data_IF_404342388020
#
_entry.id   IF_404342388020
#
_cell.length_a   1.000
_cell.length_b   1.000
_cell.length_c   1.000
_cell.angle_alpha   90.00
_cell.angle_beta   90.00
_cell.angle_gamma   90.00
#
_symmetry.space_group_name_H-M   'P 1'
#
loop_
_entity.id
_entity.type
_entity.pdbx_description
1 polymer ?
#
# COMPACT_ATOMS: atom_id res chain seq x y z
N UNK A 1 0.89 9.94 17.79
CA UNK A 1 2.18 10.14 16.79
C UNK A 1 2.23 9.52 15.39
N UNK A 2 2.71 10.35 14.53
CA UNK A 2 2.68 10.31 13.47
C UNK A 2 4.23 9.48 12.30
N UNK A 3 3.92 8.64 11.44
CA UNK A 3 4.69 7.69 10.78
C UNK A 3 4.79 8.28 9.68
N UNK A 4 5.55 8.30 8.69
CA UNK A 4 5.88 8.94 7.14
C UNK A 4 6.78 7.55 6.92
N UNK A 5 6.01 6.44 5.46
CA UNK A 5 6.66 5.31 5.18
C UNK A 5 6.99 5.97 3.99
N UNK A 6 8.03 5.97 3.44
CA UNK A 6 8.68 6.56 1.95
C UNK A 6 8.34 5.04 0.91
N UNK A 7 7.70 4.86 -0.23
CA UNK A 7 8.35 4.45 -1.07
C UNK A 7 9.63 4.03 -1.95
N UNK A 8 9.62 3.09 -2.29
CA UNK A 8 11.46 2.62 -2.88
C UNK A 8 10.73 2.36 -4.27
N UNK A 9 10.89 3.21 -5.11
CA UNK A 9 10.43 3.17 -6.65
C UNK A 9 11.64 2.66 -7.74
N UNK A 10 11.11 1.69 -8.54
CA UNK A 10 12.38 1.62 -9.40
C UNK A 10 11.39 1.49 -10.58
N UNK A 11 12.26 1.33 -12.03
CA UNK A 11 11.72 0.58 -13.14
C UNK A 11 11.65 -0.69 -13.31
N UNK A 12 10.86 -1.33 -13.80
CA UNK A 12 10.47 -2.80 -14.01
C UNK A 12 11.77 -3.27 -14.71
N UNK A 13 12.60 -4.23 -14.02
CA UNK A 13 13.61 -5.00 -14.91
C UNK A 13 13.35 -5.27 -16.50
N UNK A 14 12.17 -5.53 -16.84
CA UNK A 14 11.74 -5.83 -18.02
C UNK A 14 10.96 -4.69 -18.93
N UNK A 15 11.58 -3.24 -18.75
CA UNK A 15 10.90 -2.27 -19.37
C UNK A 15 12.18 -2.05 -20.33
N UNK A 16 12.99 -2.79 -20.92
CA UNK A 16 13.99 -1.96 -21.55
C UNK A 16 14.22 -0.59 -22.37
N UNK A 17 12.69 -0.01 -22.96
CA UNK A 17 12.85 1.21 -22.85
C UNK A 17 12.92 2.47 -22.30
N UNK A 18 12.53 1.90 -20.88
CA UNK A 18 11.90 2.86 -19.91
C UNK A 18 13.71 3.53 -19.33
N UNK A 19 14.74 2.34 -19.39
CA UNK A 19 15.98 2.70 -18.79
C UNK A 19 16.48 3.53 -19.71
N UNK A 20 16.31 3.83 -20.54
CA UNK A 20 17.25 4.75 -21.30
C UNK A 20 16.37 6.40 -21.63
N UNK A 21 15.47 6.12 -20.78
CA UNK A 21 14.84 7.68 -20.64
C UNK A 21 14.75 8.38 -19.66
N UNK A 22 15.86 9.62 -19.94
CA UNK A 22 16.52 10.31 -18.66
C UNK A 22 15.34 10.84 -18.06
N UNK A 23 14.06 11.17 -18.36
CA UNK A 23 12.81 11.78 -17.57
C UNK A 23 12.18 10.72 -16.65
N UNK A 24 13.09 9.53 -16.22
CA UNK A 24 12.43 8.70 -15.47
C UNK A 24 12.98 8.71 -14.38
N UNK A 25 13.54 9.64 -13.65
CA UNK A 25 13.97 9.13 -12.45
C UNK A 25 13.51 8.99 -11.27
N UNK A 26 14.23 9.00 -10.29
CA UNK A 26 13.49 8.27 -9.01
C UNK A 26 12.02 9.57 -8.38
N UNK A 27 12.52 11.18 -8.66
CA UNK A 27 11.78 11.82 -8.43
C UNK A 27 10.35 12.13 -8.37
N UNK A 28 10.31 11.60 -10.42
CA UNK A 28 9.59 11.33 -11.01
C UNK A 28 8.38 10.48 -10.27
N UNK A 29 9.21 9.17 -10.59
CA UNK A 29 8.68 7.67 -10.40
C UNK A 29 7.90 7.82 -8.75
N UNK A 30 8.60 8.78 -7.87
CA UNK A 30 7.51 9.32 -6.51
C UNK A 30 6.33 9.94 -6.97
N UNK A 31 6.16 10.62 -7.64
CA UNK A 31 5.36 11.22 -7.78
C UNK A 31 4.04 10.61 -8.78
N UNK A 32 4.21 9.59 -9.05
CA UNK A 32 3.29 8.66 -9.56
C UNK A 32 2.18 8.38 -8.70
N UNK A 33 0.73 8.52 -9.27
CA UNK A 33 -0.01 8.17 -8.46
C UNK A 33 -1.55 7.35 -9.47
N UNK A 34 -2.16 6.45 -9.10
CA UNK A 34 -2.14 5.63 -9.71
C UNK A 34 -3.65 4.77 -9.07
N UNK A 35 -4.50 4.31 -9.47
CA UNK A 35 -5.48 3.75 -8.17
C UNK A 35 -4.70 2.11 -8.09
N UNK A 36 -5.13 1.56 -7.00
CA UNK A 36 -4.79 0.37 -6.64
C UNK A 36 -3.15 0.26 -6.30
N UNK A 37 -2.48 1.57 -5.70
CA UNK A 37 -0.98 1.60 -5.93
C UNK A 37 -1.24 2.59 -4.75
N UNK A 38 -0.52 1.99 -3.57
CA UNK A 38 -0.26 3.22 -2.28
C UNK A 38 0.82 4.15 -2.69
N UNK A 39 0.60 4.99 -2.02
CA UNK A 39 1.11 6.17 -2.05
C UNK A 39 3.04 6.39 -2.28
N UNK A 40 3.60 6.93 -2.51
CA UNK A 40 4.95 7.10 -2.72
C UNK A 40 5.07 7.62 -0.55
N UNK A 41 4.46 8.60 -0.14
CA UNK A 41 4.48 9.11 0.90
C UNK A 41 2.95 8.42 1.33
N UNK A 42 3.07 7.99 2.67
CA UNK A 42 1.79 7.06 3.41
C UNK A 42 2.49 7.56 4.85
N UNK A 43 1.05 8.05 5.44
CA UNK A 43 1.35 8.81 6.99
C UNK A 43 0.47 7.95 7.56
N UNK A 44 0.63 7.47 8.51
CA UNK A 44 0.37 6.42 9.81
C UNK A 44 0.43 6.94 11.28
N UNK A 45 -0.66 6.64 11.62
CA UNK A 45 -0.83 6.87 12.95
C UNK A 45 -1.06 5.68 13.58
N UNK A 46 -0.37 5.07 15.42
CA UNK A 46 -1.36 3.70 15.57
C UNK A 46 -2.59 4.42 16.37
N UNK A 47 -4.06 3.16 15.58
CA UNK A 47 -4.83 3.49 16.22
C UNK A 47 -5.77 3.66 14.95
N UNK A 48 -5.07 4.51 14.13
CA UNK A 48 -6.16 4.82 12.97
C UNK A 48 -6.03 3.48 11.67
N UNK A 49 -7.31 4.19 10.94
CA UNK A 49 -8.02 2.87 10.19
C UNK A 49 -7.44 2.66 8.95
N UNK A 50 -7.45 1.68 8.18
CA UNK A 50 -6.59 1.43 7.34
C UNK A 50 -7.34 0.41 6.01
N UNK A 51 -7.32 0.72 4.96
CA UNK A 51 -7.75 -0.37 3.94
C UNK A 51 -6.51 -1.10 2.90
N UNK A 52 -6.82 -2.51 3.17
CA UNK A 52 -5.76 -3.36 2.29
C UNK A 52 -5.67 -3.43 0.79
N UNK A 53 -4.96 -3.07 -0.02
CA UNK A 53 -4.70 -2.80 -1.55
C UNK A 53 -4.76 -4.40 -2.45
N UNK A 54 -4.34 -5.24 -1.76
CA UNK A 54 -3.84 -6.98 -2.08
C UNK A 54 -4.25 -8.14 -1.24
N UNK A 55 -4.35 -9.26 -1.89
CA UNK A 55 -4.36 -10.67 -1.25
C UNK A 55 -3.01 -10.96 -0.72
N UNK A 56 -2.84 -10.42 0.57
CA UNK A 56 -2.06 -11.27 1.27
C UNK A 56 -2.28 -12.66 1.81
N UNK A 57 -3.00 -13.20 2.40
CA UNK A 57 -3.13 -14.23 2.96
C UNK A 57 -4.47 -14.29 3.02
N UNK A 58 -5.76 -14.83 2.17
CA UNK A 58 -6.87 -14.27 2.02
C UNK A 58 -7.30 -16.01 3.15
N UNK A 59 -6.98 -16.99 3.22
CA UNK A 59 -7.53 -18.27 4.12
C UNK A 59 -7.21 -17.51 5.75
N UNK A 60 -6.26 -16.18 5.82
CA UNK A 60 -5.99 -15.49 7.15
C UNK A 60 -6.92 -14.49 7.33
N UNK A 61 -7.70 -14.09 6.49
CA UNK A 61 -8.70 -12.60 6.50
C UNK A 61 -7.77 -11.57 5.71
N UNK A 62 -6.72 -11.88 4.88
CA UNK A 62 -5.97 -10.36 4.47
C UNK A 62 -6.24 -10.51 2.84
N UNK A 63 -6.64 -10.01 2.88
CA UNK A 63 -7.81 -9.66 1.30
C UNK A 63 -7.69 -8.33 0.78
N UNK A 64 -7.50 -8.25 -0.45
CA UNK A 64 -8.17 -6.67 -1.13
C UNK A 64 -9.11 -6.10 -0.44
N UNK A 65 -9.04 -4.83 0.26
CA UNK A 65 -10.63 -4.57 0.54
C UNK A 65 -10.53 -4.53 2.48
N UNK A 66 -9.64 -5.32 2.75
CA UNK A 66 -9.80 -5.19 4.37
C UNK A 66 -9.34 -4.22 4.86
N UNK A 67 -10.19 -4.33 6.09
CA UNK A 67 -10.35 -3.04 6.75
C UNK A 67 -9.41 -3.18 8.69
N UNK A 68 -8.45 -2.69 8.66
CA UNK A 68 -7.66 -2.86 9.84
C UNK A 68 -7.34 -1.52 10.48
N UNK A 69 -7.09 -2.24 11.91
CA UNK A 69 -6.91 -0.56 13.02
C UNK A 69 -5.09 -1.00 13.41
N UNK A 70 -4.05 -0.21 12.85
CA UNK A 70 -2.72 -0.20 12.98
C UNK A 70 -2.73 -0.30 14.60
N UNK A 71 -1.74 -0.94 15.43
CA UNK A 71 -1.58 -1.14 16.59
C UNK A 71 -0.17 -0.99 17.32
N UNK A 72 0.48 -1.30 16.39
CA UNK A 72 2.17 -1.13 16.51
C UNK A 72 2.69 -0.90 14.95
N UNK A 73 4.04 -0.09 14.84
CA UNK A 73 4.46 0.30 13.41
C UNK A 73 6.27 -0.20 13.58
N UNK A 74 6.93 -0.84 12.61
CA UNK A 74 8.39 -0.77 12.57
C UNK A 74 8.85 -0.31 11.41
N UNK A 75 9.48 -0.20 11.02
CA UNK A 75 10.56 0.06 9.54
C UNK A 75 10.05 -0.47 8.73
N UNK A 76 9.54 -2.09 8.79
CA UNK A 76 9.45 -2.65 7.56
C UNK A 76 8.50 -3.19 7.56
N UNK A 77 7.82 -3.24 8.82
CA UNK A 77 6.34 -4.35 9.14
C UNK A 77 5.48 -3.15 10.16
N UNK A 78 4.24 -3.95 10.10
CA UNK A 78 3.77 -3.32 10.91
C UNK A 78 2.37 -4.49 12.11
N UNK A 79 1.69 -3.90 12.79
CA UNK A 79 0.84 -5.08 13.22
C UNK A 79 -0.28 -4.06 13.12
N UNK A 80 -1.26 -4.97 12.67
CA UNK A 80 -3.00 -4.22 12.79
C UNK A 80 -4.23 -5.33 12.98
N UNK A 81 -5.10 -4.98 13.68
CA UNK A 81 -5.98 -6.08 14.08
C UNK A 81 -7.31 -5.68 12.72
N UNK A 82 -7.59 -6.89 12.55
CA UNK A 82 -8.53 -6.83 11.60
C UNK A 82 -10.21 -7.03 12.02
N UNK A 83 -10.62 -5.74 11.55
CA UNK A 83 -11.91 -5.17 11.79
C UNK A 83 -12.90 -5.61 10.66
N UNK A 84 -12.88 -6.23 9.82
CA UNK A 84 -13.94 -6.66 9.45
C UNK A 84 -13.86 -8.29 8.51
N UNK A 85 -15.18 -8.98 8.54
CA UNK A 85 -14.83 -10.11 7.86
C UNK A 85 -14.86 -11.29 9.14
N UNK A 86 -14.69 -12.59 8.48
CA UNK A 86 -14.64 -13.60 9.96
C UNK A 86 -13.41 -13.27 10.27
N UNK A 87 -12.73 -12.93 10.01
CA UNK A 87 -11.13 -12.77 11.15
C UNK A 87 -10.82 -11.44 11.95
N UNK A 88 -12.04 -10.69 12.13
CA UNK A 88 -12.11 -9.31 12.53
C UNK A 88 -11.82 -10.08 14.36
N UNK A 89 -11.25 -8.97 14.69
CA UNK A 89 -10.33 -9.28 15.83
C UNK A 89 -9.02 -9.40 16.30
N UNK A 90 -8.28 -10.38 14.63
CA UNK A 90 -7.20 -10.91 14.75
C UNK A 90 -6.20 -9.86 14.54
N UNK A 91 -4.88 -10.06 15.09
CA UNK A 91 -4.30 -9.24 14.79
C UNK A 91 -2.79 -10.19 13.90
N UNK A 92 -2.80 -9.03 12.58
CA UNK A 92 -1.89 -9.87 12.10
C UNK A 92 -0.95 -8.93 11.35
N UNK A 93 0.57 -9.23 10.76
CA UNK A 93 1.81 -8.52 10.13
C UNK A 93 1.51 -8.48 8.78
N UNK A 94 1.62 -6.88 8.07
CA UNK A 94 1.51 -6.19 7.14
C UNK A 94 2.89 -6.06 6.96
N UNK A 95 3.53 -6.92 5.91
CA UNK A 95 5.11 -6.03 5.17
C UNK A 95 5.05 -5.25 4.11
N UNK A 96 6.03 -5.16 3.97
CA UNK A 96 6.16 -4.05 2.49
C UNK A 96 6.10 -4.81 1.63
N UNK A 97 5.49 -4.35 0.14
CA UNK A 97 5.23 -5.47 -0.49
C UNK A 97 5.64 -4.60 -2.39
N UNK A 98 6.61 -5.68 -3.34
CA UNK A 98 6.77 -5.24 -4.41
C UNK A 98 5.28 -4.87 -5.11
N UNK A 99 5.04 -3.79 -5.76
CA UNK A 99 4.02 -3.94 -6.73
C UNK A 99 4.21 -3.23 -7.92
N UNK A 100 3.55 -3.58 -8.81
CA UNK A 100 3.45 -2.71 -9.45
C UNK A 100 1.67 -2.66 -10.22
N UNK A 101 1.50 -1.08 -10.47
CA UNK A 101 0.17 -0.97 -11.52
C UNK A 101 0.09 -1.92 -12.17
N UNK A 102 -1.41 -2.49 -11.84
CA UNK A 102 -2.15 -3.78 -12.29
C UNK A 102 -2.66 -2.86 -13.55
N UNK A 103 -2.89 -2.28 -13.93
CA UNK A 103 -4.44 -1.51 -15.13
C UNK A 103 -3.42 -0.34 -15.04
N UNK A 104 -2.98 -0.42 -16.24
CA UNK A 104 -1.54 0.92 -16.25
C UNK A 104 -1.98 1.68 -17.89
N UNK A 105 -1.96 2.94 -17.43
CA UNK A 105 -1.63 3.53 -19.14
C UNK A 105 -0.75 4.61 -19.07
N UNK A 106 0.16 4.28 -17.98
CA UNK A 106 1.69 4.43 -18.23
C UNK A 106 2.42 4.19 -19.40
N UNK A 107 3.29 4.81 -19.50
CA UNK A 107 3.88 4.43 -21.02
C UNK A 107 5.52 3.76 -20.49
N UNK A 108 5.24 3.26 -19.26
CA UNK A 108 6.28 2.76 -18.55
C UNK A 108 6.13 1.50 -17.79
N UNK A 109 6.88 0.77 -17.11
CA UNK A 109 6.71 -0.34 -16.46
C UNK A 109 7.76 0.09 -15.17
N UNK A 110 6.81 -0.07 -13.53
CA UNK A 110 7.48 0.49 -12.31
C UNK A 110 7.10 -0.19 -11.74
N UNK A 111 8.21 -0.65 -10.37
CA UNK A 111 7.39 -0.96 -9.07
C UNK A 111 7.64 -0.12 -8.01
N UNK A 112 7.23 -0.20 -7.09
CA UNK A 112 6.76 0.22 -5.79
C UNK A 112 6.78 -0.59 -4.87
N UNK A 113 8.15 -0.60 -3.72
CA UNK A 113 7.58 -1.03 -2.48
C UNK A 113 7.35 -0.50 -1.60
N UNK A 114 6.37 -0.55 -1.17
CA UNK A 114 5.92 -0.16 0.08
C UNK A 114 4.43 -0.57 1.00
N UNK A 115 3.73 -0.28 1.79
CA UNK A 115 2.87 -1.04 2.48
C UNK A 115 1.37 -1.13 1.95
N UNK A 116 1.23 -2.16 1.50
CA UNK A 116 -0.72 -2.25 0.77
C UNK A 116 -1.49 -1.71 1.28
N UNK A 117 -1.33 -0.39 1.53
CA UNK A 117 -2.58 0.20 2.32
C UNK A 117 -2.75 1.66 2.05
N UNK A 118 -3.97 2.10 2.41
CA UNK A 118 -4.07 3.40 2.56
C UNK A 118 -4.96 3.54 3.47
N UNK A 119 -4.99 4.95 3.64
CA UNK A 119 -5.78 5.62 5.32
C UNK A 119 -6.83 5.33 4.28
N UNK A 120 -7.98 5.21 5.86
CA UNK A 120 -9.77 5.21 5.36
C UNK A 120 -9.87 6.77 6.70
N UNK A 121 -11.06 6.85 6.20
CA UNK A 121 -11.29 7.75 7.32
C UNK A 121 -13.03 7.63 7.69
N UNK A 122 -13.01 8.02 9.23
CA UNK A 122 -14.06 7.49 9.90
C UNK A 122 -15.39 7.46 8.87
N UNK A 123 -15.55 8.66 8.10
CA UNK A 123 -17.04 8.69 7.66
C UNK A 123 -16.76 7.79 6.24
N UNK A 124 -15.81 7.34 5.61
CA UNK A 124 -16.14 6.44 4.47
C UNK A 124 -16.67 5.04 5.02
N UNK A 125 -16.27 5.03 6.28
CA UNK A 125 -16.70 3.72 6.89
C UNK A 125 -18.04 3.88 7.26
N UNK A 126 -18.43 4.74 7.64
CA UNK A 126 -19.74 5.22 8.34
C UNK A 126 -20.92 5.28 6.80
N UNK A 127 -20.26 5.54 5.74
CA UNK A 127 -21.29 5.21 4.68
C UNK A 127 -21.60 4.06 4.05
N UNK A 128 -20.62 3.30 4.35
CA UNK A 128 -20.39 1.67 3.88
C UNK A 128 -21.98 0.98 4.22
N UNK A 129 -22.79 1.55 5.41
CA UNK A 129 -23.86 1.05 5.87
C UNK A 129 -24.93 1.11 5.14
#
# INVERSE_FOLDING_TARGET
EEFTFLSSDSLDPADIGGRNNPALTPDFLNSVKVSRLPNHKLRLKIGCPVMLFRNIDPIGGLMNGTRLRITQMGPFILQAMILTGDRAGHLVLIPRLKLAPSDTKLPFRMRRTQLPLAVCFAMTINKSQ
#
